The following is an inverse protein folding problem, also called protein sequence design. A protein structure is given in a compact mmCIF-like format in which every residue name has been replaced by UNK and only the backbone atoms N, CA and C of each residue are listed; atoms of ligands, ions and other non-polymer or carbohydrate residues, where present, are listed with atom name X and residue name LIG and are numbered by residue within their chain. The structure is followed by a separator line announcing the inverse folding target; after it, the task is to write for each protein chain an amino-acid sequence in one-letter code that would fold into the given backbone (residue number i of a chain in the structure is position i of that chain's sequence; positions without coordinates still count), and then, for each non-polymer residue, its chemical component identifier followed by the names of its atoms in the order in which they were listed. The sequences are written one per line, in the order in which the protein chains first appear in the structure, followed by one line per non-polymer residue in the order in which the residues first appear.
data_IF_159312047800
#
_entry.id   IF_159312047800
#
_cell.length_a   1.000
_cell.length_b   1.000
_cell.length_c   1.000
_cell.angle_alpha   90.00
_cell.angle_beta   90.00
_cell.angle_gamma   90.00
#
_symmetry.space_group_name_H-M   'P 1'
#
loop_
_entity.id
_entity.type
_entity.pdbx_description
1 polymer ?
#
# COMPACT_ATOMS: atom_id res chain seq x y z
N UNK A 1 21.57 -4.81 13.27
CA UNK A 1 20.47 -4.37 14.27
C UNK A 1 18.93 -4.92 13.94
N UNK A 2 18.17 -5.69 14.65
CA UNK A 2 16.59 -5.84 14.18
C UNK A 2 15.87 -4.84 14.70
N UNK A 3 15.76 -3.77 13.56
CA UNK A 3 14.47 -2.77 13.80
C UNK A 3 13.93 -3.22 13.71
N UNK A 4 12.18 -2.63 14.61
CA UNK A 4 10.40 -3.14 14.53
C UNK A 4 10.47 -2.22 12.85
N UNK A 5 9.61 -2.91 12.56
CA UNK A 5 9.23 -3.26 11.22
C UNK A 5 7.82 -3.02 10.87
N UNK A 6 6.71 -2.12 10.30
CA UNK A 6 5.24 -2.40 10.47
C UNK A 6 4.80 -3.56 9.49
N UNK A 7 4.08 -4.59 9.85
CA UNK A 7 4.17 -5.57 8.82
C UNK A 7 2.91 -5.20 7.63
N UNK A 8 2.75 -5.86 6.95
CA UNK A 8 2.34 -5.10 5.19
C UNK A 8 0.42 -4.81 5.80
N UNK A 9 -0.16 -5.34 6.81
CA UNK A 9 -1.33 -5.30 7.01
C UNK A 9 -1.63 -4.17 7.83
N UNK A 10 -0.76 -3.96 8.42
CA UNK A 10 -0.74 -2.69 9.30
C UNK A 10 -0.14 -1.33 8.57
N UNK A 11 0.53 -1.22 7.48
CA UNK A 11 0.74 -0.36 6.71
C UNK A 11 -0.41 -0.10 5.65
N UNK A 12 -1.14 -1.31 5.09
CA UNK A 12 -2.49 -1.16 4.35
C UNK A 12 -3.55 -0.53 5.52
N UNK A 13 -3.89 -0.86 6.56
CA UNK A 13 -4.78 0.19 7.28
C UNK A 13 -4.52 1.58 7.54
N UNK A 14 -3.31 1.85 7.72
CA UNK A 14 -2.67 2.94 7.55
C UNK A 14 -3.11 3.75 5.90
N UNK A 15 -2.81 2.91 5.31
CA UNK A 15 -3.50 4.14 3.59
C UNK A 15 -4.99 4.30 3.22
N UNK A 16 -5.04 3.74 4.47
CA UNK A 16 -7.03 3.72 4.40
C UNK A 16 -7.02 5.20 5.36
N UNK A 17 -6.93 5.09 6.60
CA UNK A 17 -7.28 5.76 8.19
C UNK A 17 -6.57 7.17 7.29
N UNK A 18 -5.48 7.16 6.33
CA UNK A 18 -4.55 8.46 6.54
C UNK A 18 -5.75 9.49 5.82
N UNK A 19 -6.83 9.07 5.18
CA UNK A 19 -8.08 9.19 4.36
C UNK A 19 -9.21 9.62 5.27
N UNK A 20 -9.03 9.36 6.14
CA UNK A 20 -10.19 9.01 7.31
C UNK A 20 -9.86 10.52 8.58
N UNK A 21 -11.29 10.58 9.13
CA UNK A 21 -11.02 11.25 10.55
C UNK A 21 -11.36 10.40 11.68
N UNK A 22 -10.37 10.49 12.79
CA UNK A 22 -11.29 9.88 13.80
C UNK A 22 -9.91 9.01 14.63
N UNK A 23 -10.32 8.39 15.78
CA UNK A 23 -8.96 7.66 16.46
C UNK A 23 -9.43 5.92 16.58
N UNK A 24 -7.85 5.47 15.53
CA UNK A 24 -7.75 4.03 15.60
C UNK A 24 -6.78 3.87 16.68
N UNK A 25 -7.26 2.50 16.54
CA UNK A 25 -6.28 1.94 17.74
C UNK A 25 -5.91 0.54 17.18
N UNK A 26 -4.43 0.62 17.34
CA UNK A 26 -3.55 -0.73 16.77
C UNK A 26 -2.60 -1.27 17.51
N UNK A 27 -2.77 -2.58 17.50
CA UNK A 27 -1.75 -3.26 18.29
C UNK A 27 -0.74 -4.23 16.92
N UNK A 28 -0.06 -4.01 17.05
CA UNK A 28 1.03 -4.49 15.54
C UNK A 28 2.51 -5.69 16.48
N UNK A 29 2.41 -6.26 15.77
CA UNK A 29 3.24 -7.80 16.55
C UNK A 29 3.96 -7.35 15.88
N UNK A 30 5.68 -7.23 16.24
CA UNK A 30 6.85 -7.33 15.59
C UNK A 30 7.54 -8.65 15.43
N UNK A 31 8.01 -8.36 14.30
CA UNK A 31 9.03 -10.35 13.97
C UNK A 31 9.74 -10.32 14.85
N UNK A 32 10.19 -9.40 15.35
CA UNK A 32 11.44 -9.72 16.04
C UNK A 32 11.45 -9.02 17.82
N UNK A 33 10.58 -8.45 18.16
CA UNK A 33 10.75 -8.54 19.41
C UNK A 33 9.03 -9.24 20.11
N UNK A 34 8.71 -10.02 20.71
CA UNK A 34 7.98 -10.63 21.58
C UNK A 34 6.57 -9.73 22.07
N UNK A 35 7.08 -8.26 21.96
CA UNK A 35 6.16 -7.32 22.90
C UNK A 35 5.48 -6.92 21.21
N UNK A 36 4.58 -6.85 21.30
CA UNK A 36 3.20 -5.90 21.05
C UNK A 36 3.63 -4.01 20.75
N UNK A 37 3.55 -3.40 19.38
CA UNK A 37 3.75 -2.03 19.53
C UNK A 37 2.24 -2.10 19.80
N UNK A 38 1.59 -0.94 21.51
CA UNK A 38 0.34 -1.18 21.09
C UNK A 38 0.24 0.96 21.24
N UNK A 39 -0.35 1.40 19.93
CA UNK A 39 -0.46 2.51 19.91
C UNK A 39 -2.38 3.49 19.52
N UNK A 40 -2.31 4.36 19.52
CA UNK A 40 -3.09 4.85 18.84
C UNK A 40 -2.87 6.46 18.33
N UNK A 41 -3.76 6.07 17.01
CA UNK A 41 -3.41 6.99 15.76
C UNK A 41 -5.04 7.56 15.79
N UNK A 42 -4.44 9.09 15.92
CA UNK A 42 -5.57 10.06 15.75
C UNK A 42 -5.33 11.00 14.73
N UNK A 43 -6.74 11.39 13.64
CA UNK A 43 -6.04 11.49 12.49
C UNK A 43 -7.43 12.80 12.15
N UNK A 44 -6.62 13.92 12.43
CA UNK A 44 -7.53 15.35 12.23
C UNK A 44 -7.34 15.72 10.77
N UNK A 45 -8.41 16.14 10.17
CA UNK A 45 -8.16 16.65 8.58
C UNK A 45 -8.71 17.86 8.19
N UNK A 46 -7.69 18.98 8.27
CA UNK A 46 -8.28 20.37 8.21
C UNK A 46 -8.23 20.76 6.53
N UNK A 47 -8.61 21.85 6.47
CA UNK A 47 -8.76 22.66 5.12
C UNK A 47 -7.56 22.65 4.57
N UNK A 48 -5.89 22.79 5.74
CA UNK A 48 -5.08 23.35 4.99
C UNK A 48 -3.73 22.20 5.34
N UNK A 49 -4.28 21.14 5.98
CA UNK A 49 -3.43 19.78 6.07
C UNK A 49 -4.14 19.01 7.34
N UNK A 50 -3.49 17.51 7.14
CA UNK A 50 -4.39 16.53 7.78
C UNK A 50 -3.12 16.27 9.18
N UNK A 51 -3.43 16.77 10.32
CA UNK A 51 -3.07 16.34 11.65
C UNK A 51 -2.87 14.86 11.81
N UNK A 52 -2.25 13.99 12.36
CA UNK A 52 -1.57 12.87 12.84
C UNK A 52 -1.03 12.61 14.58
N UNK A 53 -1.80 12.38 15.14
CA UNK A 53 -1.40 11.90 16.18
C UNK A 53 -1.27 10.88 17.08
N UNK A 54 0.15 10.13 16.94
CA UNK A 54 -0.03 9.04 17.89
C UNK A 54 0.14 8.97 19.48
N UNK A 55 -0.42 8.24 20.18
CA UNK A 55 -0.21 8.07 21.39
C UNK A 55 0.13 6.39 21.86
N UNK A 56 1.01 6.52 22.16
CA UNK A 56 1.92 5.28 22.72
C UNK A 56 2.35 5.47 24.44
N UNK A 57 1.15 4.69 25.12
CA UNK A 57 1.57 4.82 26.82
C UNK A 57 1.54 6.37 27.18
N UNK A 58 2.21 6.71 27.36
CA UNK A 58 2.72 7.96 27.97
C UNK A 58 3.04 9.26 26.80
N UNK A 59 3.83 8.40 26.23
CA UNK A 59 4.29 9.52 24.93
C UNK A 59 3.37 9.63 23.60
N UNK A 60 3.25 11.28 23.24
CA UNK A 60 2.86 11.95 22.85
C UNK A 60 3.53 12.36 21.11
N UNK A 61 3.27 11.98 20.28
CA UNK A 61 4.02 12.67 18.87
C UNK A 61 2.63 12.99 18.10
N UNK A 62 3.26 13.84 17.20
CA UNK A 62 2.35 14.77 16.55
C UNK A 62 3.01 14.97 14.85
N UNK A 63 2.26 14.64 13.96
CA UNK A 63 2.92 14.95 12.51
C UNK A 63 1.92 15.69 11.49
N UNK A 64 1.91 16.89 11.49
CA UNK A 64 1.50 17.99 10.61
C UNK A 64 1.62 17.61 8.56
N UNK A 65 0.87 16.94 8.20
CA UNK A 65 0.77 16.97 6.26
C UNK A 65 0.31 17.80 6.11
N UNK A 66 0.57 18.59 5.33
CA UNK A 66 -0.12 19.84 4.65
C UNK A 66 -0.79 19.22 3.20
N UNK A 67 0.16 19.00 2.83
CA UNK A 67 0.15 18.00 1.08
C UNK A 67 -0.22 16.83 0.99
N UNK A 68 -0.96 16.14 1.59
CA UNK A 68 -1.48 14.64 1.54
C UNK A 68 -1.58 13.88 0.31
N UNK A 69 -0.39 12.89 0.10
CA UNK A 69 -0.38 12.42 -1.79
C UNK A 69 -0.52 11.18 -1.12
N UNK A 70 -0.68 10.17 -2.18
CA UNK A 70 -0.60 8.69 -2.76
C UNK A 70 0.21 8.10 -1.07
N UNK A 71 1.51 8.79 -0.57
CA UNK A 71 2.87 8.05 -0.05
C UNK A 71 2.22 8.78 1.69
N UNK A 72 1.60 9.28 2.13
CA UNK A 72 1.59 10.09 3.17
C UNK A 72 1.56 9.06 4.25
N UNK A 73 0.48 7.71 4.30
CA UNK A 73 0.75 6.26 4.92
C UNK A 73 1.96 5.88 5.05
N UNK A 74 2.82 6.14 4.33
CA UNK A 74 4.54 5.89 4.24
C UNK A 74 5.13 6.30 5.54
N UNK A 75 5.16 7.76 4.99
CA UNK A 75 5.50 9.00 6.39
C UNK A 75 4.92 8.74 7.41
N UNK A 76 4.15 8.47 7.60
CA UNK A 76 2.93 8.19 9.22
C UNK A 76 4.05 6.42 9.83
N UNK A 77 4.04 5.77 8.63
CA UNK A 77 5.05 4.65 8.82
C UNK A 77 6.26 4.67 9.30
N UNK A 78 7.10 5.74 8.75
CA UNK A 78 8.37 5.29 9.08
C UNK A 78 8.56 6.26 10.27
N UNK A 79 7.62 7.44 10.69
CA UNK A 79 7.44 7.70 12.40
C UNK A 79 6.77 7.38 13.21
N UNK A 80 6.17 6.10 12.89
CA UNK A 80 5.49 4.91 13.97
C UNK A 80 6.75 4.05 13.97
N UNK A 81 7.43 3.54 13.12
CA UNK A 81 8.78 3.06 13.00
C UNK A 81 9.74 3.44 14.19
N UNK A 82 10.26 4.84 13.47
CA UNK A 82 11.06 5.61 14.20
C UNK A 82 10.65 5.48 15.78
N UNK A 83 9.42 5.82 16.02
CA UNK A 83 9.28 5.66 18.02
C UNK A 83 9.55 4.53 18.24
N UNK A 84 8.58 3.37 17.89
CA UNK A 84 9.25 2.28 18.16
C UNK A 84 10.00 1.73 18.48
N UNK A 85 11.38 2.31 17.26
CA UNK A 85 12.56 1.99 18.00
C UNK A 85 13.73 2.78 18.47
N UNK A 86 13.32 3.97 19.17
CA UNK A 86 13.30 4.78 20.15
C UNK A 86 14.30 5.84 19.67
N UNK A 87 14.29 6.21 18.79
CA UNK A 87 15.12 7.12 17.68
C UNK A 87 14.31 8.76 17.71
N UNK A 88 13.92 8.99 17.86
CA UNK A 88 13.11 10.65 18.35
C UNK A 88 14.17 11.78 18.91
N UNK A 89 15.13 10.87 19.29
CA UNK A 89 16.53 12.45 20.09
C UNK A 89 17.72 11.80 19.65
N UNK A 90 17.66 12.34 18.41
CA UNK A 90 19.11 13.17 17.77
C UNK A 90 18.63 13.59 16.58
N UNK A 91 19.60 14.47 15.93
CA UNK A 91 19.01 15.39 14.61
C UNK A 91 20.12 15.14 14.04
N UNK A 92 19.95 13.38 14.06
CA UNK A 92 20.21 12.56 12.50
C UNK A 92 18.95 12.52 11.58
N UNK A 93 19.07 12.76 10.74
CA UNK A 93 17.66 12.35 9.79
C UNK A 93 17.46 10.87 9.44
N UNK A 94 16.37 10.53 10.41
CA UNK A 94 16.06 9.21 9.72
C UNK A 94 16.60 8.70 8.65
N UNK A 95 17.36 7.59 8.52
CA UNK A 95 17.55 6.83 7.04
C UNK A 95 16.40 7.13 6.56
N UNK A 96 15.53 7.60 5.66
CA UNK A 96 14.52 7.42 4.69
C UNK A 96 14.76 6.25 4.23
N UNK A 97 13.48 5.49 4.70
CA UNK A 97 13.20 4.03 4.09
C UNK A 97 14.21 3.72 2.95
N UNK A 98 14.65 3.20 2.63
CA UNK A 98 15.16 2.83 1.37
C UNK A 98 13.94 2.69 0.44
N UNK A 99 13.48 3.29 -0.41
CA UNK A 99 12.50 3.24 -1.25
C UNK A 99 13.18 1.92 -1.63
N UNK A 100 12.25 1.17 -1.97
CA UNK A 100 12.34 -0.35 -2.44
C UNK A 100 13.11 0.44 -3.96
N UNK A 101 14.08 0.61 -4.60
CA UNK A 101 13.83 1.52 -5.65
C UNK A 101 12.91 1.12 -6.57
N UNK A 102 12.26 2.05 -6.31
CA UNK A 102 11.03 1.69 -7.20
C UNK A 102 11.44 0.91 -8.59
N UNK A 103 11.31 -0.19 -8.26
CA UNK A 103 12.09 -1.04 -9.44
C UNK A 103 11.26 -0.52 -10.30
N UNK A 104 12.60 0.17 -11.34
CA UNK A 104 12.07 0.37 -12.19
C UNK A 104 10.95 0.13 -12.91
N UNK A 105 9.91 1.10 -13.40
CA UNK A 105 8.51 -0.19 -13.30
C UNK A 105 8.28 -0.36 -14.82
N UNK A 106 9.02 -1.24 -15.07
CA UNK A 106 9.69 -1.43 -16.47
C UNK A 106 9.87 -3.03 -16.47
N UNK A 107 10.02 -3.53 -15.58
CA UNK A 107 10.32 -4.64 -16.42
C UNK A 107 9.47 -5.60 -15.62
N UNK A 108 8.09 -5.70 -15.06
CA UNK A 108 7.16 -6.82 -14.67
C UNK A 108 6.14 -6.62 -15.97
N UNK A 109 6.18 -6.04 -17.00
CA UNK A 109 5.46 -6.12 -18.31
C UNK A 109 5.93 -4.86 -19.51
N UNK A 110 5.51 -5.91 -20.39
CA UNK A 110 5.93 -5.22 -21.36
C UNK A 110 5.43 -4.43 -21.92
N UNK A 111 6.18 -3.32 -23.08
CA UNK A 111 5.42 -2.08 -23.61
C UNK A 111 3.90 -2.26 -24.45
N UNK A 112 3.41 -3.35 -24.95
CA UNK A 112 2.33 -3.97 -25.49
C UNK A 112 1.38 -4.32 -24.54
N UNK A 113 1.44 -4.81 -22.99
CA UNK A 113 0.99 -5.55 -21.78
C UNK A 113 0.81 -4.30 -21.33
N UNK A 114 1.59 -3.32 -21.04
CA UNK A 114 1.11 -1.84 -20.77
C UNK A 114 0.15 -1.33 -21.01
N UNK A 115 0.40 -0.81 -22.85
CA UNK A 115 -0.37 -0.37 -23.36
C UNK A 115 -1.67 -1.30 -23.58
N UNK A 116 -2.34 -2.72 -23.05
CA UNK A 116 -3.41 -3.61 -22.99
C UNK A 116 -4.01 -3.60 -21.99
N UNK A 117 -3.38 -3.31 -21.03
CA UNK A 117 -3.78 -2.62 -19.55
C UNK A 117 -4.51 -1.23 -19.94
N UNK A 118 -3.73 -0.19 -20.41
CA UNK A 118 -4.08 0.95 -20.82
C UNK A 118 -5.58 1.51 -21.44
N UNK A 119 -5.58 0.24 -22.46
CA UNK A 119 -7.03 0.22 -23.13
C UNK A 119 -7.83 -0.74 -22.41
N UNK A 120 -7.67 -1.95 -21.16
CA UNK A 120 -8.60 -1.98 -20.84
C UNK A 120 -9.32 -1.44 -19.61
N UNK A 121 -8.56 -0.60 -18.93
CA UNK A 121 -9.17 0.77 -18.00
C UNK A 121 -10.07 1.56 -18.44
N UNK A 122 -10.00 2.20 -20.48
CA UNK A 122 -10.81 2.73 -20.77
C UNK A 122 -12.04 1.97 -21.53
N UNK A 123 -11.57 1.02 -21.92
CA UNK A 123 -12.84 0.30 -22.95
C UNK A 123 -13.65 -0.78 -21.99
N UNK A 124 -13.19 -1.23 -20.77
CA UNK A 124 -13.35 -1.93 -19.99
C UNK A 124 -13.13 -3.21 -20.59
N UNK A 125 -13.51 -4.23 -19.82
CA UNK A 125 -12.95 -5.90 -20.65
C UNK A 125 -12.40 -7.02 -19.78
N UNK A 126 -11.70 -8.02 -20.18
CA UNK A 126 -10.55 -8.89 -19.90
C UNK A 126 -9.49 -9.36 -20.65
N UNK A 127 -8.60 -9.25 -19.66
CA UNK A 127 -7.14 -9.34 -20.00
C UNK A 127 -6.42 -10.69 -19.76
N UNK A 128 -5.75 -11.84 -20.44
CA UNK A 128 -4.92 -12.90 -19.62
C UNK A 128 -3.34 -12.09 -19.51
N UNK A 129 -2.84 -11.66 -18.34
CA UNK A 129 -1.76 -11.61 -18.42
C UNK A 129 -0.63 -12.36 -17.75
N UNK A 130 0.55 -12.45 -18.58
CA UNK A 130 1.76 -13.66 -18.33
C UNK A 130 2.56 -12.67 -17.86
N UNK A 131 3.14 -12.53 -16.75
CA UNK A 131 3.70 -12.06 -15.44
C UNK A 131 5.30 -12.53 -15.11
N UNK A 132 5.52 -13.48 -16.02
CA UNK A 132 6.65 -14.65 -15.02
C UNK A 132 6.44 -15.50 -14.02
N UNK A 133 4.89 -15.32 -13.34
CA UNK A 133 4.13 -16.50 -12.37
C UNK A 133 4.03 -17.95 -13.14
N UNK A 134 4.15 -18.86 -12.30
CA UNK A 134 4.34 -20.17 -12.95
C UNK A 134 2.22 -20.17 -13.46
N UNK A 135 1.82 -19.49 -13.56
CA UNK A 135 0.58 -19.44 -13.65
C UNK A 135 -0.02 -18.28 -14.03
N UNK A 136 -0.78 -17.88 -15.07
CA UNK A 136 -0.75 -16.73 -15.93
C UNK A 136 -2.44 -15.87 -14.96
N UNK A 137 -2.24 -14.44 -14.93
CA UNK A 137 -3.34 -14.15 -14.18
C UNK A 137 -4.28 -13.09 -15.46
N UNK A 138 -5.15 -13.81 -14.74
CA UNK A 138 -6.61 -13.40 -15.43
C UNK A 138 -6.79 -12.19 -14.86
N UNK A 139 -7.51 -11.11 -15.40
CA UNK A 139 -7.33 -9.22 -15.02
C UNK A 139 -8.91 -9.43 -15.92
N UNK A 140 -10.55 -9.21 -14.91
CA UNK A 140 -11.91 -7.91 -15.63
C UNK A 140 -11.51 -6.82 -15.08
N UNK A 141 -11.72 -5.98 -16.20
CA UNK A 141 -11.74 -4.07 -15.62
C UNK A 141 -13.59 -4.17 -15.96
N UNK A 142 -14.51 -3.41 -15.29
CA UNK A 142 -15.37 -2.84 -15.46
C UNK A 142 -15.60 -1.37 -15.16
N UNK A 143 -15.69 -0.56 -16.18
CA UNK A 143 -16.28 1.18 -15.50
C UNK A 143 -17.35 1.36 -15.37
N UNK A 144 -17.43 2.21 -14.14
CA UNK A 144 -18.63 2.30 -13.64
C UNK A 144 -19.58 3.36 -14.29
N UNK A 145 -20.69 2.92 -14.55
CA UNK A 145 -21.41 3.80 -14.86
C UNK A 145 -21.88 5.08 -14.84
N UNK A 146 -22.05 5.05 -13.02
CA UNK A 146 -22.41 6.06 -12.55
C UNK A 146 -21.56 7.14 -11.97
N UNK A 147 -19.82 6.67 -11.90
CA UNK A 147 -19.14 7.46 -11.28
C UNK A 147 -18.16 7.22 -12.42
N UNK A 148 -17.09 8.16 -12.44
CA UNK A 148 -15.66 8.27 -12.99
C UNK A 148 -14.77 6.84 -11.95
N UNK A 149 -14.31 6.12 -12.69
CA UNK A 149 -13.62 4.65 -12.08
C UNK A 149 -14.24 3.54 -12.34
N UNK A 150 -13.42 2.32 -12.10
CA UNK A 150 -13.34 1.07 -12.54
C UNK A 150 -13.46 0.19 -11.41
N UNK A 151 -14.15 -0.77 -11.21
CA UNK A 151 -14.28 -2.46 -10.49
C UNK A 151 -13.64 -3.22 -11.27
N UNK A 152 -12.34 -3.66 -10.71
CA UNK A 152 -11.77 -4.88 -11.26
C UNK A 152 -11.72 -6.15 -10.28
N UNK A 153 -11.17 -6.91 -11.29
CA UNK A 153 -11.07 -8.54 -10.72
C UNK A 153 -10.07 -9.15 -11.17
N UNK A 154 -8.69 -9.77 -9.99
CA UNK A 154 -7.74 -10.29 -10.71
C UNK A 154 -7.51 -11.14 -10.14
N UNK A 155 -7.10 -12.50 -10.88
CA UNK A 155 -7.27 -14.18 -10.24
C UNK A 155 -5.78 -14.45 -10.55
N UNK A 156 -4.96 -15.02 -9.95
CA UNK A 156 -3.99 -15.48 -10.43
C UNK A 156 -4.29 -16.72 -9.55
N UNK A 157 -3.64 -17.60 -11.00
CA UNK A 157 -3.67 -19.09 -10.56
C UNK A 157 -4.66 -20.12 -10.73
N UNK A 158 -4.29 -21.59 -10.95
CA UNK A 158 -5.56 -22.65 -11.29
C UNK A 158 -5.31 -23.73 -10.29
N UNK A 159 -5.03 -23.86 -9.59
CA UNK A 159 -5.19 -24.94 -8.52
C UNK A 159 -5.67 -24.29 -6.97
N UNK A 160 -5.08 -23.10 -7.09
CA UNK A 160 -5.55 -22.71 -5.69
C UNK A 160 -5.63 -20.85 -5.68
N UNK A 161 -6.69 -20.41 -6.44
CA UNK A 161 -7.18 -19.04 -7.32
C UNK A 161 -6.80 -18.42 -6.20
N UNK A 162 -5.86 -17.09 -5.89
CA UNK A 162 -6.16 -16.27 -5.11
C UNK A 162 -6.41 -14.60 -6.08
N UNK A 163 -7.85 -14.60 -5.53
CA UNK A 163 -8.27 -13.48 -6.23
C UNK A 163 -8.70 -12.16 -5.34
N UNK A 164 -8.44 -11.16 -6.37
CA UNK A 164 -8.40 -9.84 -5.60
C UNK A 164 -9.56 -8.93 -6.24
N UNK A 165 -10.25 -8.23 -5.50
CA UNK A 165 -11.27 -7.75 -6.42
C UNK A 165 -11.45 -6.21 -5.64
N UNK A 166 -11.46 -5.10 -6.14
CA UNK A 166 -11.78 -3.42 -6.04
C UNK A 166 -12.36 -2.85 -6.69
N UNK A 167 -12.78 -1.95 -6.18
CA UNK A 167 -13.54 -0.79 -7.12
C UNK A 167 -12.23 0.81 -6.72
N UNK A 168 -11.88 1.28 -7.67
CA UNK A 168 -10.92 2.62 -7.49
C UNK A 168 -12.13 3.79 -8.30
N UNK A 169 -12.43 4.66 -7.54
CA UNK A 169 -12.68 6.02 -7.91
C UNK A 169 -11.63 6.91 -8.26
N UNK A 170 -11.81 7.70 -9.71
CA UNK A 170 -10.53 8.66 -9.96
C UNK A 170 -10.96 8.41 -11.82
N UNK A 171 -9.78 9.10 -12.21
CA UNK A 171 -9.69 9.25 -13.71
C UNK A 171 -8.97 8.15 -13.86
N UNK A 172 -8.37 7.84 -14.81
CA UNK A 172 -7.73 6.62 -15.50
C UNK A 172 -6.45 6.41 -15.30
N UNK A 173 -5.51 7.26 -15.42
CA UNK A 173 -4.51 7.33 -14.74
C UNK A 173 -4.37 6.81 -12.89
N UNK A 174 -5.10 7.63 -12.45
CA UNK A 174 -5.39 6.80 -10.95
C UNK A 174 -5.75 5.23 -10.77
N UNK A 175 -7.09 5.17 -12.20
CA UNK A 175 -7.44 3.77 -11.96
C UNK A 175 -6.34 2.76 -12.39
N UNK A 176 -5.69 3.26 -13.54
CA UNK A 176 -4.51 2.08 -13.77
C UNK A 176 -3.41 2.15 -12.65
N UNK A 177 -2.97 3.13 -12.30
CA UNK A 177 -1.98 3.06 -11.14
C UNK A 177 -2.47 2.03 -9.83
N UNK A 178 -3.76 1.88 -9.40
CA UNK A 178 -4.60 1.20 -8.60
C UNK A 178 -4.65 0.12 -9.40
N UNK A 179 -4.75 -0.52 -10.43
CA UNK A 179 -4.62 -1.51 -11.39
C UNK A 179 -2.83 -2.11 -10.63
N UNK A 180 -1.98 -1.87 -11.42
CA UNK A 180 -0.84 -2.09 -11.00
C UNK A 180 -0.08 -2.34 -9.54
N UNK A 181 -0.68 -1.70 -8.36
CA UNK A 181 -0.05 -1.86 -7.18
C UNK A 181 -0.99 -2.85 -6.94
N UNK A 182 -2.30 -2.95 -7.32
CA UNK A 182 -3.20 -4.49 -6.56
C UNK A 182 -2.57 -5.94 -7.61
N UNK A 183 -2.12 -5.73 -8.80
CA UNK A 183 -1.13 -6.71 -9.49
C UNK A 183 0.27 -6.99 -8.61
N UNK A 184 1.29 -6.07 -8.50
CA UNK A 184 2.02 -5.94 -7.88
C UNK A 184 2.04 -7.05 -6.05
N UNK A 185 0.75 -6.94 -5.80
CA UNK A 185 0.66 -7.04 -3.95
C UNK A 185 -0.16 -8.32 -4.45
N UNK A 186 -0.25 -9.14 -5.67
CA UNK A 186 -0.61 -9.92 -6.17
C UNK A 186 0.15 -11.11 -6.10
N UNK A 187 1.31 -10.39 -7.04
CA UNK A 187 2.08 -11.12 -7.51
C UNK A 187 3.73 -11.66 -5.64
N UNK A 188 3.63 -10.47 -4.87
CA UNK A 188 4.17 -10.58 -3.75
C UNK A 188 3.33 -11.73 -3.20
N UNK A 189 2.21 -12.02 -3.20
CA UNK A 189 1.33 -12.81 -2.57
C UNK A 189 1.42 -14.06 -3.11
N UNK A 190 1.77 -14.35 -4.08
CA UNK A 190 2.16 -15.69 -4.94
C UNK A 190 3.55 -16.06 -4.91
N UNK A 191 4.73 -14.95 -4.74
CA UNK A 191 5.89 -15.28 -4.53
C UNK A 191 6.26 -16.66 -3.56
N UNK A 192 6.63 -17.55 -3.46
CA UNK A 192 7.42 -18.41 -2.69
C UNK A 192 7.88 -18.13 -1.81
N UNK A 193 7.74 -18.76 -0.83
CA UNK A 193 8.30 -18.75 0.49
C UNK A 193 9.69 -19.61 0.58
N UNK A 194 10.34 -19.50 -0.65
CA UNK A 194 11.98 -20.29 -0.43
C UNK A 194 12.70 -19.34 -0.93
N UNK A 195 12.23 -18.00 -1.74
CA UNK A 195 13.79 -17.28 -1.58
C UNK A 195 13.55 -16.44 -0.51
N UNK A 196 13.45 -16.48 0.91
CA UNK A 196 13.62 -15.74 2.25
C UNK A 196 14.62 -16.90 2.76
N UNK A 197 15.53 -17.21 2.57
CA UNK A 197 16.23 -18.14 3.53
C UNK A 197 17.61 -17.59 3.40
#
# INVERSE_FOLDING_TARGET
MNRFSLADKTLRLLAAQVNLNGTFHHSCSSKNTNLPLIFVLQVERGSSGTLFTIVSGEEKHSLTVYDPDKDTHLVLADMIESIANGRMDTAEPAIPRVRAESVDRGQLLDANQQEQLQQLVRKSGSLLLDIGLDEAVSLAVHRTQSRKGITAILVAGDSCPRTQCFTAYGDDQHSLSRLLQSLDHLVASTAPAALAA
#
